data_IF_799991397643
#
_entry.id   IF_799991397643
#
_cell.length_a   1.000
_cell.length_b   1.000
_cell.length_c   1.000
_cell.angle_alpha   90.00
_cell.angle_beta   90.00
_cell.angle_gamma   90.00
#
_symmetry.space_group_name_H-M   'P 1'
#
loop_
_entity.id
_entity.type
_entity.pdbx_description
1 polymer ?
#
# COMPACT_ATOMS: atom_id res chain seq x y z
N UNK A 1 21.23 -3.08 -8.03
CA UNK A 1 20.73 -4.03 -8.42
C UNK A 1 19.57 -3.88 -9.37
N UNK A 2 19.10 -2.51 -9.44
CA UNK A 2 18.20 -2.00 -10.05
C UNK A 2 18.30 -1.67 -11.26
N UNK A 3 19.90 -1.53 -11.61
CA UNK A 3 20.65 -1.15 -13.04
C UNK A 3 20.74 -2.09 -13.56
N UNK A 4 21.00 -3.25 -13.20
CA UNK A 4 21.00 -4.43 -13.82
C UNK A 4 19.51 -4.99 -14.95
N UNK A 5 18.67 -4.54 -14.15
CA UNK A 5 17.33 -5.34 -14.66
C UNK A 5 16.68 -4.78 -15.81
N UNK A 6 16.60 -3.30 -16.01
CA UNK A 6 16.48 -2.67 -17.18
C UNK A 6 17.00 -3.38 -18.06
N UNK A 7 18.38 -3.38 -18.23
CA UNK A 7 19.03 -3.70 -19.04
C UNK A 7 19.31 -5.03 -19.80
N UNK A 8 19.27 -6.00 -18.70
CA UNK A 8 19.07 -7.84 -18.99
C UNK A 8 17.84 -7.50 -19.41
N UNK A 9 16.24 -6.93 -18.89
CA UNK A 9 14.93 -7.20 -19.92
C UNK A 9 15.13 -7.14 -21.47
N UNK A 10 15.73 -6.06 -21.95
CA UNK A 10 16.12 -5.48 -22.96
C UNK A 10 16.86 -6.82 -23.77
N UNK A 11 17.59 -7.10 -22.79
CA UNK A 11 18.98 -8.35 -23.76
C UNK A 11 18.23 -9.37 -23.94
N UNK A 12 17.24 -9.67 -23.22
CA UNK A 12 17.20 -11.45 -22.95
C UNK A 12 15.85 -11.76 -24.00
N UNK A 13 15.74 -10.86 -24.97
CA UNK A 13 14.37 -11.15 -25.87
C UNK A 13 14.86 -11.09 -27.62
N UNK A 14 15.99 -11.34 -27.73
CA UNK A 14 16.41 -11.47 -29.16
C UNK A 14 16.15 -13.11 -29.72
N UNK A 15 15.10 -12.83 -29.90
CA UNK A 15 14.13 -13.83 -30.94
C UNK A 15 15.01 -13.90 -32.11
N UNK A 16 15.45 -14.60 -32.68
CA UNK A 16 16.12 -14.97 -34.16
C UNK A 16 15.02 -14.40 -35.32
N UNK A 17 15.07 -13.25 -35.37
CA UNK A 17 14.66 -12.44 -36.50
C UNK A 17 15.44 -12.86 -38.00
N UNK A 18 14.84 -13.32 -39.23
CA UNK A 18 15.72 -13.47 -40.48
C UNK A 18 16.61 -12.54 -40.80
N UNK A 19 17.37 -12.71 -41.02
CA UNK A 19 18.58 -11.90 -41.20
C UNK A 19 18.73 -10.72 -41.72
N UNK A 20 18.66 -9.56 -41.72
CA UNK A 20 18.46 -8.62 -42.29
C UNK A 20 19.65 -7.87 -42.88
N UNK A 21 19.99 -7.10 -43.73
CA UNK A 21 21.10 -6.79 -44.05
C UNK A 21 21.47 -6.31 -43.51
N UNK A 22 23.45 -5.81 -43.13
CA UNK A 22 24.22 -5.40 -42.75
C UNK A 22 23.58 -3.45 -42.79
N UNK A 23 24.18 -3.05 -42.02
CA UNK A 23 24.18 -1.38 -42.30
C UNK A 23 25.32 -1.15 -43.28
N UNK A 24 24.98 0.22 -44.19
CA UNK A 24 25.69 0.65 -45.15
C UNK A 24 26.55 1.64 -44.17
N UNK A 25 27.72 2.17 -44.59
CA UNK A 25 28.33 3.28 -43.59
C UNK A 25 27.78 4.12 -43.72
N UNK A 26 26.55 4.62 -44.52
CA UNK A 26 25.89 6.09 -44.43
C UNK A 26 24.53 5.57 -43.54
N UNK A 27 24.13 4.61 -43.13
CA UNK A 27 23.34 4.36 -42.12
C UNK A 27 23.81 4.51 -41.11
N UNK A 28 25.25 3.68 -40.72
CA UNK A 28 26.05 3.94 -39.41
C UNK A 28 26.37 5.49 -38.80
N UNK A 29 26.79 6.13 -40.49
CA UNK A 29 26.74 7.36 -39.71
C UNK A 29 26.01 8.14 -39.79
N UNK A 30 24.40 8.05 -39.66
CA UNK A 30 23.31 8.43 -39.68
C UNK A 30 22.67 8.10 -38.27
N UNK A 31 23.06 6.73 -37.76
CA UNK A 31 22.38 6.44 -36.25
C UNK A 31 23.48 6.84 -35.46
N UNK A 32 24.80 7.41 -35.46
CA UNK A 32 25.43 7.77 -34.71
C UNK A 32 25.25 8.97 -34.47
N UNK A 33 25.17 9.93 -35.49
CA UNK A 33 24.69 11.56 -35.27
C UNK A 33 22.99 11.32 -34.39
N UNK A 34 22.35 10.37 -34.71
CA UNK A 34 20.94 10.24 -34.29
C UNK A 34 21.10 9.86 -32.19
N UNK A 35 21.94 9.23 -32.07
CA UNK A 35 22.43 9.32 -30.75
C UNK A 35 23.06 10.31 -30.09
N UNK A 36 24.25 11.21 -31.09
CA UNK A 36 24.75 11.89 -30.35
C UNK A 36 23.95 13.75 -30.74
N UNK A 37 22.75 13.91 -31.18
CA UNK A 37 21.85 14.83 -31.13
C UNK A 37 21.33 15.29 -30.01
N UNK A 38 20.80 16.72 -29.65
CA UNK A 38 20.90 17.12 -28.90
C UNK A 38 19.27 17.06 -28.83
N UNK A 39 19.08 16.97 -27.86
CA UNK A 39 17.29 17.07 -27.79
C UNK A 39 16.88 18.72 -27.76
N UNK A 40 15.37 18.71 -27.98
CA UNK A 40 15.07 20.18 -27.54
C UNK A 40 15.10 20.63 -26.16
N UNK A 41 15.35 21.61 -26.02
CA UNK A 41 15.78 22.83 -24.62
C UNK A 41 14.12 22.31 -24.07
N UNK A 42 12.82 22.01 -24.85
CA UNK A 42 11.66 21.67 -23.95
C UNK A 42 11.87 20.90 -23.08
N UNK A 43 12.50 19.78 -23.85
CA UNK A 43 12.70 18.18 -23.30
C UNK A 43 13.62 18.21 -22.30
N UNK A 44 14.92 18.40 -22.89
CA UNK A 44 15.86 18.93 -21.79
C UNK A 44 15.31 19.43 -20.34
N UNK A 45 14.78 20.56 -20.41
CA UNK A 45 13.78 21.08 -19.29
C UNK A 45 12.94 20.33 -18.65
N UNK A 46 12.46 19.47 -19.12
CA UNK A 46 11.58 18.19 -18.59
C UNK A 46 11.79 17.41 -18.05
N UNK A 47 13.24 16.76 -18.60
CA UNK A 47 14.30 16.10 -17.44
C UNK A 47 14.75 16.33 -16.77
N UNK A 48 15.13 18.08 -16.21
CA UNK A 48 16.01 18.37 -15.52
C UNK A 48 17.28 18.44 -15.97
N UNK A 49 17.44 18.61 -17.26
CA UNK A 49 19.18 18.46 -17.73
C UNK A 49 19.55 19.98 -18.34
N UNK A 50 21.15 20.03 -18.60
CA UNK A 50 21.50 21.17 -18.87
C UNK A 50 20.67 20.94 -20.61
N UNK A 51 20.51 21.95 -21.56
CA UNK A 51 20.18 21.76 -22.24
C UNK A 51 21.15 21.72 -23.68
N UNK A 52 22.35 21.91 -23.14
CA UNK A 52 23.84 21.96 -23.85
C UNK A 52 24.44 20.55 -23.79
N UNK A 53 23.73 19.85 -22.87
CA UNK A 53 24.49 18.22 -22.99
C UNK A 53 23.86 16.96 -23.31
N UNK A 54 22.23 17.64 -22.90
CA UNK A 54 21.49 16.16 -23.39
C UNK A 54 21.00 16.10 -24.54
N UNK A 55 21.66 14.04 -24.88
CA UNK A 55 21.66 13.70 -26.05
C UNK A 55 21.25 12.85 -25.54
N UNK A 56 20.38 12.04 -26.76
CA UNK A 56 19.73 10.62 -26.46
C UNK A 56 20.47 9.77 -25.64
N UNK A 57 22.17 9.81 -26.02
CA UNK A 57 23.14 8.90 -25.37
C UNK A 57 23.09 9.28 -23.84
N UNK A 58 23.00 10.34 -24.01
CA UNK A 58 23.30 10.78 -21.68
C UNK A 58 22.07 10.26 -21.32
N UNK A 59 21.01 10.24 -21.96
CA UNK A 59 19.76 9.99 -21.56
C UNK A 59 19.42 8.43 -21.55
N UNK A 60 19.38 7.57 -22.38
CA UNK A 60 19.66 5.88 -22.25
C UNK A 60 20.31 5.78 -21.22
N UNK A 61 21.91 6.51 -20.78
CA UNK A 61 22.46 5.90 -20.33
C UNK A 61 22.15 6.20 -18.77
N UNK A 62 21.09 7.13 -18.86
CA UNK A 62 20.27 7.39 -16.93
C UNK A 62 19.05 6.71 -16.46
N UNK A 63 18.87 5.40 -15.46
CA UNK A 63 18.39 4.33 -15.45
C UNK A 63 16.95 5.57 -14.69
N UNK A 64 15.54 4.92 -15.24
CA UNK A 64 14.59 5.82 -15.17
C UNK A 64 14.26 7.12 -15.98
N UNK A 65 14.86 7.30 -17.30
CA UNK A 65 15.00 8.39 -18.27
C UNK A 65 13.48 7.67 -19.25
N UNK A 66 13.53 6.89 -18.94
CA UNK A 66 12.08 6.04 -19.89
C UNK A 66 11.06 7.04 -19.73
N UNK A 67 10.75 6.69 -18.45
CA UNK A 67 9.64 7.76 -17.85
C UNK A 67 9.20 9.24 -18.41
N UNK A 68 10.70 9.60 -18.31
CA UNK A 68 10.41 11.55 -18.50
C UNK A 68 10.62 11.39 -20.15
N UNK A 69 11.01 10.51 -20.85
CA UNK A 69 11.03 11.05 -22.63
C UNK A 69 9.65 10.57 -22.89
N UNK A 70 8.70 10.24 -22.03
CA UNK A 70 7.37 10.11 -22.82
C UNK A 70 6.61 11.01 -22.40
N UNK A 71 7.21 12.54 -21.94
CA UNK A 71 6.82 13.66 -21.29
C UNK A 71 6.20 14.24 -23.07
N UNK A 72 4.86 15.08 -23.23
CA UNK A 72 4.62 15.86 -24.19
C UNK A 72 5.75 16.46 -24.64
N UNK A 73 6.70 17.54 -23.77
CA UNK A 73 7.82 17.94 -24.22
C UNK A 73 8.64 17.55 -25.15
N UNK A 74 9.11 16.05 -25.00
CA UNK A 74 9.98 15.72 -25.75
C UNK A 74 9.48 14.39 -27.43
N UNK A 75 7.88 14.54 -27.52
CA UNK A 75 7.36 14.04 -28.66
C UNK A 75 8.12 14.09 -29.88
N UNK A 76 8.59 15.28 -30.01
CA UNK A 76 8.92 15.75 -31.38
C UNK A 76 10.47 15.19 -31.53
N UNK A 77 11.28 15.19 -30.38
CA UNK A 77 12.88 14.37 -29.95
C UNK A 77 12.67 13.13 -30.23
N UNK A 78 11.63 12.85 -29.92
CA UNK A 78 11.60 11.45 -30.26
C UNK A 78 11.30 10.52 -31.20
N UNK A 79 10.45 11.22 -31.61
CA UNK A 79 9.84 10.75 -33.23
C UNK A 79 11.30 11.25 -34.56
N UNK A 80 11.33 12.43 -33.82
CA UNK A 80 13.14 12.59 -34.79
C UNK A 80 13.63 11.68 -34.48
N UNK A 81 14.26 10.94 -33.38
CA UNK A 81 15.04 10.31 -33.23
C UNK A 81 14.36 8.82 -34.40
N UNK A 82 13.45 8.16 -33.66
CA UNK A 82 13.16 7.15 -34.39
C UNK A 82 13.05 7.26 -35.94
N UNK A 83 12.80 8.44 -36.28
CA UNK A 83 13.04 8.68 -38.12
C UNK A 83 14.74 8.41 -38.19
N UNK A 84 15.35 8.52 -37.86
CA UNK A 84 16.98 8.40 -37.96
C UNK A 84 17.33 7.41 -37.49
N UNK A 85 16.56 6.09 -36.95
CA UNK A 85 17.46 5.12 -36.79
C UNK A 85 16.93 3.69 -37.66
N UNK A 86 18.00 3.36 -38.36
CA UNK A 86 17.61 2.72 -39.94
C UNK A 86 17.64 1.18 -39.09
N UNK A 87 16.55 1.05 -40.54
CA UNK A 87 16.71 -0.55 -40.38
C UNK A 87 17.22 -2.02 -40.94
N UNK A 88 18.40 -2.15 -40.58
CA UNK A 88 19.24 -3.36 -40.65
C UNK A 88 19.92 -3.92 -39.86
N UNK A 89 20.92 -4.71 -39.72
CA UNK A 89 21.10 -6.18 -38.84
C UNK A 89 21.66 -5.38 -37.36
N UNK A 90 22.65 -4.40 -37.58
CA UNK A 90 23.12 -3.82 -36.45
C UNK A 90 22.93 -2.61 -35.72
N UNK A 91 21.64 -2.34 -36.29
CA UNK A 91 20.51 -1.18 -34.98
C UNK A 91 19.19 -2.33 -35.15
N UNK A 92 19.42 -3.38 -35.69
CA UNK A 92 17.82 -4.04 -35.21
C UNK A 92 17.90 -4.15 -33.30
N UNK A 93 18.63 -4.05 -33.03
CA UNK A 93 18.74 -3.66 -31.70
C UNK A 93 18.21 -2.82 -30.45
N UNK A 94 18.62 -1.64 -31.63
CA UNK A 94 17.93 -0.01 -31.27
C UNK A 94 16.71 0.13 -31.91
N UNK A 95 16.36 -0.49 -33.37
CA UNK A 95 15.08 -0.56 -33.45
C UNK A 95 13.99 -1.47 -33.10
N UNK A 96 14.59 -2.16 -31.91
CA UNK A 96 13.72 -3.31 -31.20
C UNK A 96 13.25 -2.22 -30.12
N UNK A 97 14.40 -1.83 -29.56
CA UNK A 97 14.40 -0.53 -28.11
C UNK A 97 13.35 0.37 -28.50
N UNK A 98 13.30 0.89 -29.52
CA UNK A 98 13.01 2.03 -29.68
C UNK A 98 11.70 1.90 -30.09
N UNK A 99 10.95 0.56 -30.66
CA UNK A 99 9.45 -0.12 -30.95
C UNK A 99 9.30 -0.44 -29.69
N UNK A 100 9.39 -0.73 -28.73
CA UNK A 100 9.57 -1.03 -26.91
C UNK A 100 9.72 0.46 -26.62
N UNK A 101 10.29 1.34 -26.39
CA UNK A 101 9.81 2.74 -25.80
C UNK A 101 9.35 3.17 -26.70
N UNK A 102 8.27 3.48 -27.81
CA UNK A 102 7.01 3.59 -28.33
C UNK A 102 6.03 3.30 -27.83
N UNK A 103 6.02 2.59 -27.70
CA UNK A 103 5.04 1.08 -27.11
C UNK A 103 4.79 1.58 -25.75
N UNK A 104 6.15 1.25 -24.86
CA UNK A 104 5.85 2.12 -23.82
C UNK A 104 5.10 3.47 -23.58
N UNK A 105 6.07 4.94 -24.34
CA UNK A 105 5.41 5.88 -24.30
C UNK A 105 3.88 6.00 -24.57
N UNK A 106 3.39 5.41 -25.52
CA UNK A 106 1.92 4.91 -25.74
C UNK A 106 0.90 4.59 -24.58
N UNK A 107 1.78 3.87 -23.97
CA UNK A 107 0.59 3.19 -23.20
C UNK A 107 1.07 4.06 -21.73
N UNK A 108 2.06 4.75 -21.51
CA UNK A 108 2.10 5.23 -20.47
C UNK A 108 0.98 6.45 -20.56
N UNK A 109 1.09 6.70 -22.06
CA UNK A 109 -0.16 8.23 -22.31
C UNK A 109 -1.32 7.44 -22.26
N UNK A 110 -1.51 5.97 -22.46
CA UNK A 110 -3.00 5.63 -22.32
C UNK A 110 -2.76 5.12 -21.23
N UNK A 111 -2.98 4.54 -19.99
CA UNK A 111 -3.43 4.03 -18.90
C UNK A 111 -4.32 3.16 -18.94
N UNK A 112 -4.60 1.99 -18.35
CA UNK A 112 -5.70 1.31 -17.92
C UNK A 112 -6.93 2.16 -17.00
N UNK A 113 -7.33 2.30 -17.71
CA UNK A 113 -8.51 3.13 -16.72
C UNK A 113 -10.00 2.21 -16.53
N UNK A 114 -9.86 1.38 -16.59
CA UNK A 114 -11.18 0.42 -16.54
C UNK A 114 -11.89 -0.27 -15.76
N UNK A 115 -10.39 -0.67 -14.74
CA UNK A 115 -10.09 -1.33 -13.68
C UNK A 115 -10.09 -3.02 -14.12
N UNK A 116 -9.63 -3.11 -15.28
CA UNK A 116 -8.91 -4.34 -16.34
C UNK A 116 -7.59 -4.82 -15.86
N UNK A 117 -6.96 -5.58 -15.93
CA UNK A 117 -5.45 -6.14 -15.33
C UNK A 117 -4.23 -4.83 -15.55
N UNK A 118 -3.73 -4.96 -14.64
CA UNK A 118 -2.39 -4.39 -15.31
C UNK A 118 -1.44 -4.38 -15.93
N UNK A 119 -0.85 -3.65 -17.12
CA UNK A 119 0.25 -4.05 -17.74
C UNK A 119 0.95 -3.12 -17.21
N UNK A 120 2.39 -3.79 -17.87
CA UNK A 120 3.86 -3.47 -17.77
C UNK A 120 4.04 -1.78 -17.50
N UNK A 121 3.43 -1.41 -18.69
CA UNK A 121 3.42 0.49 -18.82
C UNK A 121 2.57 0.77 -17.62
N UNK A 122 1.44 0.65 -16.77
CA UNK A 122 0.60 0.97 -15.93
C UNK A 122 1.67 0.80 -14.87
N UNK A 123 2.64 -0.31 -14.27
CA UNK A 123 3.07 -0.27 -13.38
C UNK A 123 4.60 0.55 -13.19
N UNK A 124 5.10 1.11 -13.70
CA UNK A 124 5.83 1.71 -14.62
C UNK A 124 5.25 3.65 -14.27
N UNK A 125 4.16 4.07 -15.29
CA UNK A 125 3.37 4.98 -15.33
C UNK A 125 3.23 5.33 -13.56
N UNK A 126 2.75 4.52 -13.26
CA UNK A 126 2.47 4.17 -11.30
C UNK A 126 3.81 4.47 -10.52
N UNK A 127 4.44 4.15 -10.87
CA UNK A 127 5.93 4.29 -9.83
C UNK A 127 6.35 5.52 -10.23
N UNK A 128 6.42 6.04 -11.89
CA UNK A 128 6.61 7.37 -12.20
C UNK A 128 6.28 8.73 -11.12
N UNK A 129 4.67 8.20 -11.29
CA UNK A 129 3.51 9.48 -10.71
C UNK A 129 4.12 9.07 -9.14
N UNK A 130 4.21 8.31 -8.27
CA UNK A 130 4.65 8.30 -7.04
C UNK A 130 5.44 8.48 -6.76
N UNK A 131 6.48 8.42 -7.54
CA UNK A 131 7.80 8.93 -7.44
C UNK A 131 8.10 11.10 -7.56
N UNK A 132 7.00 11.28 -8.29
CA UNK A 132 6.78 12.56 -8.10
C UNK A 132 7.27 13.75 -6.80
N UNK A 133 8.13 14.42 -6.72
CA UNK A 133 8.15 14.82 -5.39
C UNK A 133 6.46 15.97 -5.21
N UNK A 134 6.15 16.13 -4.12
CA UNK A 134 4.90 16.54 -3.75
C UNK A 134 5.39 17.93 -3.74
N UNK A 135 4.34 19.12 -3.95
CA UNK A 135 4.47 20.01 -3.78
C UNK A 135 5.00 20.67 -2.48
N UNK A 136 5.74 22.02 -3.26
CA UNK A 136 6.82 22.35 -1.86
C UNK A 136 5.80 22.99 -0.77
N UNK A 137 4.70 23.18 -1.02
CA UNK A 137 3.60 23.65 0.60
C UNK A 137 2.91 22.15 0.92
N UNK A 138 3.62 20.97 0.29
CA UNK A 138 3.49 19.86 1.12
C UNK A 138 4.38 19.29 1.99
N UNK A 139 5.80 19.34 1.32
CA UNK A 139 6.83 18.95 1.30
C UNK A 139 7.46 19.28 2.45
N UNK A 140 7.37 20.73 3.12
CA UNK A 140 8.21 20.71 4.15
C UNK A 140 7.57 20.32 5.25
N UNK A 141 6.46 19.51 5.48
CA UNK A 141 6.00 18.58 6.66
C UNK A 141 5.66 17.19 6.73
N UNK A 142 6.06 16.81 5.20
CA UNK A 142 5.19 15.40 4.99
C UNK A 142 6.14 14.89 3.86
N UNK A 143 7.73 14.77 4.54
CA UNK A 143 8.45 14.08 2.98
C UNK A 143 8.49 14.23 1.59
N UNK A 144 9.99 14.00 0.73
CA UNK A 144 9.91 14.62 -0.49
C UNK A 144 9.12 14.00 -1.57
N UNK A 145 8.53 12.66 -1.83
CA UNK A 145 7.97 12.09 -2.96
C UNK A 145 6.53 11.34 -1.89
N UNK A 146 5.49 10.93 -2.96
CA UNK A 146 4.42 9.85 -1.92
C UNK A 146 5.23 8.84 -1.53
N UNK A 147 5.84 8.00 -2.09
CA UNK A 147 6.69 6.33 -1.82
C UNK A 147 7.06 7.28 -0.16
N UNK A 148 7.55 8.01 0.23
CA UNK A 148 7.88 8.26 1.10
C UNK A 148 7.37 8.74 2.11
N UNK A 149 6.08 9.36 1.75
CA UNK A 149 4.64 9.82 2.97
C UNK A 149 4.51 8.71 3.15
N UNK A 150 4.00 7.47 1.72
CA UNK A 150 3.57 6.24 2.53
C UNK A 150 4.20 5.35 3.80
N UNK A 151 5.71 5.98 4.04
CA UNK A 151 6.44 4.97 4.43
C UNK A 151 6.41 5.77 5.97
N UNK A 152 6.25 6.82 5.98
CA UNK A 152 6.27 8.22 7.18
C UNK A 152 5.38 7.98 7.57
N UNK A 153 4.31 7.11 8.82
CA UNK A 153 3.62 7.16 9.80
C UNK A 153 3.27 8.35 10.60
N UNK A 154 4.33 9.27 11.00
CA UNK A 154 4.88 10.36 11.49
C UNK A 154 4.13 11.78 10.87
N UNK A 155 4.53 11.73 9.29
CA UNK A 155 4.16 12.28 8.65
C UNK A 155 2.17 12.70 8.32
N UNK A 156 2.06 11.52 8.57
CA UNK A 156 -0.06 11.43 8.06
C UNK A 156 -0.27 12.41 8.78
N UNK A 157 -0.32 12.57 9.95
CA UNK A 157 -1.11 13.41 10.98
C UNK A 157 -0.81 14.78 10.53
N UNK A 158 0.17 15.40 10.02
CA UNK A 158 0.41 16.62 9.32
C UNK A 158 -0.03 16.82 7.42
N UNK A 159 -0.02 15.57 7.23
CA UNK A 159 0.02 15.49 5.92
C UNK A 159 -1.85 15.85 5.96
N UNK A 160 -2.50 15.13 6.96
CA UNK A 160 -3.92 15.23 6.95
C UNK A 160 -4.83 16.34 7.43
N UNK A 161 -4.06 17.30 8.23
CA UNK A 161 -4.13 18.69 8.50
C UNK A 161 -3.66 19.18 7.41
N UNK A 162 -3.34 19.14 5.82
CA UNK A 162 -2.77 20.06 5.14
C UNK A 162 -3.88 20.15 3.72
N UNK A 163 -4.61 21.00 3.59
CA UNK A 163 -5.56 20.37 2.45
C UNK A 163 -4.85 20.65 1.22
N UNK A 164 -3.38 21.29 1.22
CA UNK A 164 -2.44 21.50 0.03
C UNK A 164 -2.01 20.11 -0.12
N UNK A 165 -1.59 18.95 0.55
CA UNK A 165 -1.24 18.19 0.81
C UNK A 165 -2.34 16.96 0.28
N UNK A 166 -3.33 16.66 0.90
CA UNK A 166 -4.87 16.10 0.18
C UNK A 166 -5.20 16.94 -0.83
N UNK A 167 -4.93 17.42 -1.65
CA UNK A 167 -4.99 18.19 -2.97
C UNK A 167 -3.84 17.50 -4.02
N UNK A 168 -2.94 17.76 -3.32
CA UNK A 168 -1.58 17.63 -4.30
C UNK A 168 -1.89 15.55 -4.12
N UNK A 169 -1.91 15.07 -3.36
CA UNK A 169 -2.56 13.46 -3.09
C UNK A 169 -3.75 13.02 -4.17
N UNK A 170 -4.74 13.76 -4.32
CA UNK A 170 -5.86 14.02 -5.03
C UNK A 170 -5.29 13.95 -6.36
N UNK A 171 -4.33 14.99 -6.74
CA UNK A 171 -3.82 15.23 -8.32
C UNK A 171 -3.07 13.71 -8.71
N UNK A 172 -2.41 13.49 -7.78
CA UNK A 172 -1.30 12.34 -7.99
C UNK A 172 -2.06 11.03 -8.19
N UNK A 173 -3.47 10.73 -7.67
CA UNK A 173 -4.23 10.15 -7.60
C UNK A 173 -5.42 9.72 -9.01
N UNK A 174 -5.47 11.11 -9.69
CA UNK A 174 -5.87 11.31 -10.98
C UNK A 174 -5.50 10.72 -12.08
N UNK A 175 -3.50 10.77 -11.87
CA UNK A 175 -2.35 10.30 -13.14
C UNK A 175 -2.20 8.61 -12.55
N UNK A 176 -3.08 7.79 -11.69
CA UNK A 176 -2.53 6.31 -11.41
C UNK A 176 -3.40 5.69 -12.27
N UNK A 177 -3.05 4.65 -13.13
CA UNK A 177 -3.95 3.71 -13.40
C UNK A 177 -4.64 2.81 -13.07
N UNK A 178 -6.22 2.99 -13.52
CA UNK A 178 -7.02 1.98 -12.61
C UNK A 178 -7.29 0.76 -13.63
N UNK A 179 -6.15 0.06 -12.73
CA UNK A 179 -6.19 -1.37 -13.01
C UNK A 179 -5.79 -2.21 -11.64
N UNK A 180 -6.34 -3.93 -11.91
CA UNK A 180 -5.86 -4.87 -11.01
C UNK A 180 -4.32 -5.37 -11.34
N UNK A 181 -3.97 -5.25 -10.06
CA UNK A 181 -2.69 -6.83 -10.05
C UNK A 181 -3.26 -8.38 -10.26
N UNK A 182 -4.23 -8.48 -9.15
CA UNK A 182 -4.86 -9.58 -8.95
C UNK A 182 -6.48 -9.87 -9.39
N UNK A 183 -6.87 -10.39 -10.46
CA UNK A 183 -8.43 -9.65 -10.86
C UNK A 183 -9.26 -10.66 -9.90
N UNK A 184 -9.00 -11.47 -8.93
CA UNK A 184 -9.62 -12.26 -8.42
C UNK A 184 -9.26 -11.35 -7.07
N UNK A 185 -8.66 -10.87 -6.55
CA UNK A 185 -8.50 -9.88 -5.24
C UNK A 185 -8.95 -8.19 -5.80
N UNK A 186 -10.53 -8.22 -5.12
CA UNK A 186 -10.56 -6.32 -5.48
C UNK A 186 -9.41 -5.33 -4.50
N UNK A 187 -9.26 -5.72 -4.01
CA UNK A 187 -7.64 -5.31 -3.55
C UNK A 187 -6.98 -4.84 -3.82
N UNK A 188 -6.50 -5.66 -5.11
CA UNK A 188 -5.44 -5.58 -5.69
C UNK A 188 -5.47 -4.25 -6.97
N UNK A 189 -6.53 -3.13 -6.79
CA UNK A 189 -6.71 -2.48 -7.44
C UNK A 189 -5.43 -1.18 -7.59
N UNK A 190 -4.23 -0.64 -8.05
CA UNK A 190 -3.57 -0.13 -7.79
C UNK A 190 -4.05 1.40 -7.11
N UNK A 191 -4.92 2.08 -8.42
CA UNK A 191 -5.92 3.31 -7.41
C UNK A 191 -6.44 3.26 -6.24
N UNK A 192 -7.22 2.06 -6.27
CA UNK A 192 -7.92 1.46 -5.05
C UNK A 192 -7.06 1.51 -3.73
N UNK A 193 -5.99 1.18 -4.18
CA UNK A 193 -5.11 0.65 -2.65
C UNK A 193 -4.07 2.03 -2.58
N UNK A 194 -3.63 3.28 -3.18
CA UNK A 194 -3.26 4.08 -3.42
C UNK A 194 -4.05 5.07 -2.18
N UNK A 195 -5.48 5.34 -2.76
CA UNK A 195 -6.27 5.58 -2.56
C UNK A 195 -6.92 5.67 -0.92
N UNK A 196 -6.44 3.99 -0.88
CA UNK A 196 -6.79 3.61 0.89
C UNK A 196 -6.03 3.92 1.95
N UNK A 197 -5.04 3.99 0.97
CA UNK A 197 -3.55 4.46 1.97
C UNK A 197 -3.03 6.01 2.19
N UNK A 198 -3.96 6.81 1.37
CA UNK A 198 -3.66 8.37 1.25
C UNK A 198 -4.81 9.14 1.80
N UNK A 199 -6.39 8.39 1.74
CA UNK A 199 -7.41 8.55 2.26
C UNK A 199 -7.14 8.98 3.69
N UNK A 200 -7.63 10.54 3.88
CA UNK A 200 -7.68 11.11 5.20
C UNK A 200 -9.30 10.85 5.95
N UNK A 201 -10.07 10.35 5.61
CA UNK A 201 -11.71 10.20 6.31
C UNK A 201 -11.77 8.60 6.34
N UNK A 202 -12.04 8.36 7.92
CA UNK A 202 -12.21 7.15 8.42
C UNK A 202 -12.28 6.14 7.78
N UNK A 203 -12.70 5.18 7.31
CA UNK A 203 -13.10 3.40 6.68
C UNK A 203 -14.80 3.79 7.20
N UNK A 204 -15.80 3.54 5.84
CA UNK A 204 -17.17 3.11 6.08
C UNK A 204 -17.40 1.79 7.91
N UNK A 205 -18.28 1.70 8.58
CA UNK A 205 -18.12 0.56 9.25
C UNK A 205 -18.26 -1.03 8.91
N UNK A 206 -17.05 -1.93 9.18
CA UNK A 206 -17.43 -3.01 8.15
C UNK A 206 -16.67 -2.77 6.82
N UNK A 207 -16.20 -1.29 6.71
CA UNK A 207 -15.27 -1.33 5.21
C UNK A 207 -14.02 -0.93 5.10
N UNK A 208 -13.45 -0.66 4.42
CA UNK A 208 -11.29 -0.64 4.39
C UNK A 208 -11.33 0.21 5.07
N UNK A 209 -10.24 0.19 6.04
CA UNK A 209 -9.15 0.58 6.65
C UNK A 209 -8.59 1.76 5.65
N UNK A 210 -8.54 2.83 6.20
CA UNK A 210 -7.85 3.83 5.66
C UNK A 210 -6.85 4.40 6.34
N UNK A 211 -5.95 5.70 6.04
CA UNK A 211 -4.73 6.12 6.42
C UNK A 211 -5.69 7.08 8.14
N UNK A 212 -6.54 7.75 7.74
CA UNK A 212 -7.80 8.26 8.68
C UNK A 212 -8.14 7.23 10.09
N UNK A 213 -8.32 5.97 9.61
CA UNK A 213 -8.37 4.60 10.69
C UNK A 213 -6.49 4.97 11.35
N UNK A 214 -5.95 4.64 10.70
CA UNK A 214 -4.43 4.09 11.07
C UNK A 214 -3.98 5.34 12.16
N UNK A 215 -4.87 6.97 11.67
CA UNK A 215 -4.05 7.92 12.43
C UNK A 215 -4.80 7.95 13.68
N UNK A 216 -6.30 7.46 13.64
CA UNK A 216 -7.58 7.02 15.04
C UNK A 216 -6.17 6.39 15.73
N UNK A 217 -5.75 5.02 15.25
CA UNK A 217 -5.14 3.99 15.91
C UNK A 217 -3.77 4.90 16.51
N UNK A 218 -3.31 5.53 15.75
CA UNK A 218 -1.56 6.19 16.67
C UNK A 218 -1.90 7.02 17.37
N UNK A 219 -3.29 7.64 17.52
CA UNK A 219 -3.67 9.08 18.25
C UNK A 219 -4.14 8.10 19.93
N UNK A 220 -5.08 7.07 19.62
CA UNK A 220 -5.24 6.19 20.59
C UNK A 220 -3.90 5.19 21.54
N UNK A 221 -3.28 5.16 20.61
CA UNK A 221 -2.03 4.20 21.36
C UNK A 221 -1.35 6.05 21.76
N UNK A 222 -1.08 6.70 21.21
CA UNK A 222 -0.37 7.70 22.14
C UNK A 222 -1.48 8.43 23.22
N UNK A 223 -1.98 8.12 23.39
CA UNK A 223 -3.23 8.76 24.82
C UNK A 223 -3.09 8.30 26.04
N UNK A 224 -2.16 9.75 26.44
CA UNK A 224 -1.54 9.87 27.66
C UNK A 224 -3.37 8.57 29.16
N UNK A 225 -2.64 8.08 29.71
CA UNK A 225 -3.21 7.22 30.85
C UNK A 225 -3.71 8.38 31.34
N UNK A 226 -4.97 8.20 32.26
CA UNK A 226 -5.83 8.67 33.20
C UNK A 226 -4.82 8.70 34.24
N UNK A 227 -4.84 10.06 35.14
CA UNK A 227 -3.38 9.83 36.14
C UNK A 227 -4.27 9.27 37.56
N UNK A 228 -5.39 8.94 37.62
CA UNK A 228 -6.05 7.99 38.83
C UNK A 228 -5.76 6.70 38.18
N UNK A 229 -5.99 6.29 36.97
CA UNK A 229 -5.44 4.96 36.15
C UNK A 229 -4.19 4.53 36.59
N UNK A 230 -2.91 5.44 35.97
CA UNK A 230 -2.19 5.18 36.07
C UNK A 230 -1.58 5.17 37.51
N UNK A 231 -1.84 5.63 38.68
CA UNK A 231 -1.61 6.06 39.89
C UNK A 231 -1.94 4.73 40.93
N UNK A 232 -3.62 3.95 40.46
CA UNK A 232 -3.96 2.82 41.05
C UNK A 232 -2.99 1.47 40.44
N UNK A 233 -2.19 1.52 39.69
CA UNK A 233 -1.32 0.82 38.90
C UNK A 233 0.07 0.83 38.92
N UNK A 234 0.58 2.15 39.82
CA UNK A 234 1.49 2.49 40.13
C UNK A 234 2.64 2.07 38.56
N UNK A 235 1.62 2.94 37.57
CA UNK A 235 2.46 3.46 36.31
C UNK A 235 2.92 4.88 36.48
N UNK A 236 4.16 5.22 35.24
CA UNK A 236 4.29 6.40 35.20
C UNK A 236 3.90 6.94 34.77
N UNK A 237 3.44 8.53 35.11
CA UNK A 237 2.47 9.64 34.55
C UNK A 237 2.90 10.12 33.32
N UNK A 238 4.00 9.54 32.59
CA UNK A 238 4.08 9.58 31.44
C UNK A 238 3.68 8.38 30.45
N UNK A 239 3.03 7.11 30.86
CA UNK A 239 2.31 5.96 30.59
C UNK A 239 1.50 6.11 29.27
N UNK A 240 1.42 5.82 27.95
CA UNK A 240 0.95 5.76 27.19
C UNK A 240 -0.52 4.56 27.00
N UNK A 241 -1.21 4.87 26.24
CA UNK A 241 -2.55 3.70 26.09
C UNK A 241 -1.83 2.16 25.57
N UNK A 242 -0.59 2.36 24.73
CA UNK A 242 0.03 1.28 24.87
C UNK A 242 0.55 0.26 25.38
N UNK A 243 1.32 1.05 26.39
CA UNK A 243 1.92 0.36 27.68
C UNK A 243 1.20 -0.33 28.38
N UNK A 244 -0.09 0.40 28.35
CA UNK A 244 -0.80 0.27 29.77
C UNK A 244 -1.53 -1.29 29.09
N UNK A 245 -1.74 -1.43 27.83
CA UNK A 245 -2.57 -2.38 27.36
C UNK A 245 -1.49 -3.95 27.23
N UNK A 246 -0.37 -3.63 26.86
CA UNK A 246 0.86 -4.42 27.46
C UNK A 246 1.01 -4.93 28.84
N UNK A 247 0.40 -4.12 29.68
CA UNK A 247 1.05 -4.59 30.96
C UNK A 247 0.05 -5.78 31.32
N UNK A 248 0.07 -6.46 32.32
CA UNK A 248 -0.14 -7.74 32.53
C UNK A 248 -1.44 -7.17 33.73
N UNK A 249 -2.56 -7.53 33.26
CA UNK A 249 -4.16 -6.46 34.53
C UNK A 249 -3.55 -7.13 35.55
N UNK A 250 -2.84 -6.39 36.88
CA UNK A 250 -2.71 -6.49 38.13
C UNK A 250 -4.35 -7.72 37.99
N UNK A 251 -4.77 -7.99 39.43
CA UNK A 251 -5.81 -8.14 40.40
C UNK A 251 -6.48 -7.24 40.85
N UNK A 252 -6.21 -6.01 41.39
CA UNK A 252 -6.57 -4.75 41.59
C UNK A 252 -6.95 -3.90 40.47
N UNK A 253 -6.85 -4.26 39.02
CA UNK A 253 -7.12 -3.34 37.70
C UNK A 253 -8.74 -3.69 38.27
N UNK A 254 -9.70 -3.92 38.24
CA UNK A 254 -11.20 -4.20 38.01
C UNK A 254 -11.76 -3.24 39.69
N UNK A 255 -10.79 -2.65 40.67
CA UNK A 255 -11.26 -2.06 41.80
C UNK A 255 -10.86 -0.70 41.06
N UNK A 256 -10.10 -0.25 39.82
CA UNK A 256 -9.49 1.03 39.39
C UNK A 256 -10.70 1.85 38.70
N UNK A 257 -10.16 3.07 38.57
CA UNK A 257 -10.92 3.91 37.40
C UNK A 257 -10.09 3.58 35.78
N UNK A 258 -9.41 2.22 35.79
CA UNK A 258 -8.61 1.99 34.60
C UNK A 258 -9.64 1.31 33.63
N UNK A 259 -10.36 0.57 33.85
CA UNK A 259 -11.27 0.00 32.97
C UNK A 259 -12.21 1.06 32.05
N UNK A 260 -12.82 2.36 33.22
CA UNK A 260 -13.63 3.38 32.53
C UNK A 260 -12.72 3.81 31.69
N UNK A 261 -11.48 4.14 32.23
CA UNK A 261 -11.01 5.06 30.96
C UNK A 261 -10.37 4.09 29.56
N UNK A 262 -10.36 3.03 29.74
CA UNK A 262 -10.05 2.03 28.92
C UNK A 262 -11.60 1.66 27.70
N UNK A 263 -12.16 2.22 28.75
CA UNK A 263 -13.84 2.16 28.20
C UNK A 263 -13.98 3.31 27.35
N UNK A 264 -13.36 4.33 27.70
CA UNK A 264 -13.45 5.69 27.01
C UNK A 264 -12.80 6.21 26.01
N UNK A 265 -11.84 5.36 25.93
CA UNK A 265 -10.48 5.64 24.79
C UNK A 265 -10.83 4.30 23.95
N UNK A 266 -11.49 3.34 23.95
CA UNK A 266 -12.25 2.97 23.00
C UNK A 266 -13.44 3.06 22.18
N UNK A 267 -14.04 3.65 23.09
CA UNK A 267 -16.01 4.48 21.98
C UNK A 267 -15.17 5.75 21.48
N UNK A 268 -14.10 6.20 21.55
CA UNK A 268 -13.73 7.79 21.04
C UNK A 268 -12.62 7.39 19.70
N UNK A 269 -11.84 6.36 20.10
CA UNK A 269 -11.01 5.87 18.77
C UNK A 269 -10.94 4.59 18.17
N UNK A 270 -12.20 3.80 18.47
CA UNK A 270 -12.30 2.62 17.87
C UNK A 270 -12.50 2.89 16.08
N UNK A 271 -11.68 2.50 15.22
CA UNK A 271 -11.73 2.66 13.78
C UNK A 271 -13.05 1.26 13.60
N UNK A 272 -14.06 2.32 12.38
CA UNK A 272 -15.32 1.38 12.15
C UNK A 272 -14.86 0.39 11.24
N UNK A 273 -13.80 0.35 10.27
CA UNK A 273 -13.52 -0.20 9.45
C UNK A 273 -12.96 -1.97 10.02
N UNK A 274 -12.89 -2.46 8.87
CA UNK A 274 -12.23 -4.35 9.12
C UNK A 274 -10.62 -3.88 9.01
N UNK A 275 -10.58 -4.40 10.28
CA UNK A 275 -8.66 -4.13 10.35
C UNK A 275 -7.93 -4.92 10.06
N UNK A 276 -8.84 -6.20 9.42
CA UNK A 276 -7.99 -6.61 8.37
C UNK A 276 -7.45 -6.34 7.31
N UNK A 277 -8.10 -5.31 7.13
CA UNK A 277 -7.58 -4.15 5.74
C UNK A 277 -6.71 -3.33 6.07
N UNK A 278 -6.66 -3.06 7.20
CA UNK A 278 -5.45 -2.44 7.25
C UNK A 278 -4.04 -1.87 6.45
N UNK A 279 -4.13 -0.63 6.09
CA UNK A 279 -2.39 -0.38 4.90
C UNK A 279 -1.55 -0.48 6.52
N UNK A 280 -0.86 -1.69 6.23
CA UNK A 280 0.12 -1.67 7.26
C UNK A 280 1.31 -2.47 6.85
N UNK A 281 2.59 -1.36 6.66
CA UNK A 281 3.77 -2.02 6.63
C UNK A 281 3.91 -2.89 8.00
N UNK A 282 4.58 -4.34 7.59
CA UNK A 282 4.51 -5.19 8.71
C UNK A 282 5.87 -4.86 9.62
N UNK A 283 5.33 -4.45 10.93
CA UNK A 283 6.42 -4.08 12.12
C UNK A 283 6.20 -3.84 13.33
N UNK A 284 5.39 -2.45 13.45
CA UNK A 284 5.42 -1.90 14.44
C UNK A 284 4.15 -1.69 15.46
N UNK A 285 3.07 -1.96 15.24
CA UNK A 285 1.46 -2.17 15.24
C UNK A 285 1.52 -3.46 15.18
N UNK A 286 1.83 -4.50 15.01
CA UNK A 286 1.46 -5.89 14.68
C UNK A 286 0.71 -6.30 16.21
N UNK A 287 1.16 -6.25 17.25
CA UNK A 287 0.69 -6.63 17.85
C UNK A 287 -0.79 -5.60 18.85
N UNK A 288 -0.68 -4.68 18.54
CA UNK A 288 -2.22 -3.27 18.95
C UNK A 288 -2.98 -4.34 18.11
N UNK A 289 -2.59 -4.31 16.37
CA UNK A 289 -3.60 -4.85 15.70
C UNK A 289 -4.12 -6.36 15.79
N UNK A 290 -3.73 -7.33 16.28
CA UNK A 290 -4.14 -8.52 16.48
C UNK A 290 -4.69 -8.18 17.97
N UNK A 291 -4.84 -7.46 18.56
CA UNK A 291 -5.59 -7.51 19.71
C UNK A 291 -7.01 -6.33 19.69
N UNK A 292 -7.14 -5.56 18.51
CA UNK A 292 -7.41 -4.54 18.94
C UNK A 292 -8.54 -5.54 17.55
N UNK A 293 -8.10 -6.12 16.66
CA UNK A 293 -9.31 -6.78 15.84
C UNK A 293 -9.74 -7.75 16.53
N UNK A 294 -9.51 -8.26 17.88
CA UNK A 294 -10.30 -9.47 18.42
C UNK A 294 -11.15 -8.32 18.98
N UNK A 295 -10.90 -7.31 19.63
CA UNK A 295 -11.73 -6.06 20.33
C UNK A 295 -13.06 -5.68 19.47
N UNK A 296 -12.68 -5.63 18.07
CA UNK A 296 -13.24 -4.86 17.29
C UNK A 296 -14.87 -5.56 16.63
N UNK A 297 -13.85 -7.02 16.53
CA UNK A 297 -15.06 -7.92 16.09
C UNK A 297 -15.66 -8.02 17.76
N UNK A 298 -15.28 -7.97 18.11
CA UNK A 298 -16.43 -8.18 19.30
C UNK A 298 -17.48 -6.82 19.30
N UNK A 299 -16.85 -5.32 19.54
CA UNK A 299 -17.47 -3.93 19.53
C UNK A 299 -18.21 -4.06 18.39
N UNK A 300 -18.12 -4.76 16.81
CA UNK A 300 -18.94 -4.93 15.82
C UNK A 300 -19.91 -5.93 15.96
N UNK A 301 -20.42 -6.80 16.56
CA UNK A 301 -20.86 -7.80 16.58
C UNK A 301 -22.17 -7.99 17.85
N UNK A 302 -21.74 -6.96 19.06
CA UNK A 302 -22.60 -6.57 20.23
C UNK A 302 -22.37 -5.11 20.75
N UNK A 303 -21.96 -4.46 19.77
CA UNK A 303 -22.06 -2.86 19.91
C UNK A 303 -20.54 -2.78 20.83
N UNK A 304 -19.92 -1.85 21.02
CA UNK A 304 -19.35 -1.12 21.84
C UNK A 304 -19.23 -1.45 23.03
N UNK A 305 -20.53 -0.56 24.01
CA UNK A 305 -20.75 -1.23 25.42
C UNK A 305 -21.15 -2.64 26.19
N UNK A 306 -21.40 -3.30 25.19
CA UNK A 306 -21.83 -4.93 25.28
C UNK A 306 -20.16 -5.43 25.26
N UNK A 307 -19.09 -5.29 24.32
CA UNK A 307 -17.75 -5.61 23.83
C UNK A 307 -16.89 -5.13 25.23
N UNK A 308 -17.31 -3.91 25.83
CA UNK A 308 -16.32 -3.51 26.68
C UNK A 308 -16.93 -4.16 28.13
N UNK A 309 -18.50 -4.48 28.20
CA UNK A 309 -18.88 -5.32 28.99
C UNK A 309 -18.31 -6.68 29.47
N UNK A 310 -18.43 -7.53 27.94
CA UNK A 310 -17.59 -8.41 27.75
C UNK A 310 -15.97 -8.78 28.23
N UNK A 311 -15.73 -7.60 27.87
CA UNK A 311 -14.28 -7.50 28.36
C UNK A 311 -13.62 -7.18 29.56
N UNK A 312 -14.39 -6.53 30.45
CA UNK A 312 -14.86 -6.75 31.89
C UNK A 312 -15.36 -7.76 32.19
N UNK A 313 -16.10 -7.91 32.32
CA UNK A 313 -16.64 -9.81 33.06
C UNK A 313 -15.55 -10.41 33.08
N UNK A 314 -14.61 -10.52 31.44
CA UNK A 314 -13.30 -11.56 31.49
C UNK A 314 -12.31 -11.13 32.06
N UNK A 315 -11.91 -9.79 32.31
CA UNK A 315 -10.33 -8.88 32.67
C UNK A 315 -10.98 -9.49 34.14
N UNK A 316 -12.46 -8.83 34.79
CA UNK A 316 -13.18 -8.58 36.20
C UNK A 316 -14.01 -9.37 36.34
N UNK A 317 -13.93 -11.37 36.83
CA UNK A 317 -14.85 -12.09 36.86
C UNK A 317 -15.25 -11.64 38.33
N UNK A 318 -16.55 -10.86 38.16
CA UNK A 318 -17.29 -10.77 39.73
C UNK A 318 -17.39 -11.94 40.22
N UNK A 319 -16.41 -11.50 41.41
CA UNK A 319 -16.57 -12.58 42.36
C UNK A 319 -17.87 -13.38 42.96
N UNK A 320 -18.15 -14.54 42.60
CA UNK A 320 -19.78 -14.77 42.80
C UNK A 320 -20.52 -14.42 44.17
N UNK A 321 -20.96 -13.04 44.36
CA UNK A 321 -21.59 -13.24 45.20
C UNK A 321 -21.91 -14.44 46.62
N UNK A 322 -21.64 -14.34 47.78
CA UNK A 322 -21.30 -16.06 48.23
C UNK A 322 -23.45 -16.43 48.07
N UNK A 323 -23.01 -17.32 47.31
CA UNK A 323 -24.10 -17.89 47.59
C UNK A 323 -24.77 -18.64 48.68
N UNK A 324 -26.08 -17.77 49.01
CA UNK A 324 -26.71 -18.33 50.15
C UNK A 324 -27.12 -20.03 50.06
N UNK A 325 -26.69 -21.39 50.76
CA UNK A 325 -26.84 -22.41 50.27
C UNK A 325 -27.69 -22.76 49.90
N UNK A 326 -28.26 -23.47 48.84
CA UNK A 326 -29.07 -23.41 47.61
C UNK A 326 -29.60 -25.12 48.07
N UNK A 327 -30.52 -25.39 48.99
CA UNK A 327 -31.53 -26.44 49.03
C UNK A 327 -31.03 -27.57 48.32
N UNK A 328 -30.73 -28.64 48.85
CA UNK A 328 -30.14 -29.89 48.18
C UNK A 328 -30.85 -29.99 46.88
N UNK A 329 -30.91 -30.29 45.53
CA UNK A 329 -31.78 -30.71 44.80
C UNK A 329 -32.29 -32.25 44.89
N UNK A 330 -33.33 -32.29 44.87
CA UNK A 330 -34.20 -33.73 45.11
C UNK A 330 -33.72 -34.45 43.48
N UNK A 331 -33.51 -35.65 43.58
CA UNK A 331 -32.73 -36.31 42.29
C UNK A 331 -33.94 -36.52 41.29
N UNK A 332 -33.72 -35.74 40.25
CA UNK A 332 -34.04 -35.66 39.10
C UNK A 332 -34.34 -37.11 38.38
N UNK A 333 -35.34 -38.01 37.33
CA UNK A 333 -35.23 -39.01 36.93
C UNK A 333 -33.93 -38.89 35.73
N UNK A 334 -33.42 -40.05 35.56
CA UNK A 334 -32.74 -40.30 34.33
C UNK A 334 -33.20 -40.24 33.22
N UNK A 335 -33.10 -39.17 32.39
CA UNK A 335 -33.17 -39.23 30.88
C UNK A 335 -32.88 -40.00 30.08
N UNK A 336 -33.96 -40.87 28.99
CA UNK A 336 -33.85 -42.02 28.17
C UNK A 336 -32.97 -41.59 27.39
N UNK A 337 -31.91 -42.61 26.72
CA UNK A 337 -30.81 -41.93 25.50
C UNK A 337 -31.60 -41.54 24.13
N UNK A 338 -31.10 -39.94 23.82
CA UNK A 338 -31.10 -40.01 22.16
C UNK A 338 -30.35 -40.36 21.37
N UNK A 339 -31.19 -40.87 20.55
CA UNK A 339 -30.26 -41.38 19.25
C UNK A 339 -29.49 -41.00 18.80
N UNK A 340 -28.30 -41.42 18.09
CA UNK A 340 -27.03 -40.72 17.06
C UNK A 340 -27.09 -40.56 16.19
N UNK A 341 -26.61 -39.55 15.01
CA UNK A 341 -27.06 -39.02 14.04
C UNK A 341 -25.97 -39.97 13.02
N UNK A 342 -26.59 -40.04 11.99
CA UNK A 342 -25.39 -40.56 10.93
C UNK A 342 -24.84 -39.61 10.24
N UNK A 343 -23.42 -40.23 9.77
CA UNK A 343 -22.39 -39.35 9.57
C UNK A 343 -22.69 -38.64 8.25
N UNK A 344 -22.80 -37.91 7.27
CA UNK A 344 -23.07 -37.58 5.62
C UNK A 344 -21.63 -37.11 5.65
N UNK A 345 -21.04 -37.80 4.11
CA UNK A 345 -20.00 -37.99 3.33
C UNK A 345 -19.60 -36.30 3.13
N UNK A 346 -18.44 -35.71 3.04
CA UNK A 346 -17.94 -34.62 2.42
C UNK A 346 -17.51 -34.84 1.45
N UNK A 347 -17.66 -34.44 0.30
CA UNK A 347 -16.68 -34.44 -0.71
C UNK A 347 -15.52 -33.16 -0.72
N UNK A 348 -14.36 -33.41 -1.29
CA UNK A 348 -13.38 -32.56 -1.68
C UNK A 348 -13.25 -31.95 -3.06
N UNK A 349 -12.91 -30.58 -3.00
CA UNK A 349 -12.71 -30.23 -4.03
C UNK A 349 -11.24 -30.16 -4.38
N UNK A 350 -11.05 -30.08 -5.88
CA UNK A 350 -9.48 -30.06 -6.10
C UNK A 350 -8.56 -29.06 -5.59
N UNK A 351 -7.71 -28.32 -5.12
CA UNK A 351 -6.29 -27.98 -5.05
C UNK A 351 -6.02 -27.26 -6.13
N UNK A 352 -6.19 -26.30 -7.08
CA UNK A 352 -5.66 -25.54 -8.11
C UNK A 352 -3.91 -24.88 -8.04
N UNK A 353 -3.21 -25.04 -8.49
CA UNK A 353 -1.78 -24.12 -8.03
C UNK A 353 -1.26 -23.44 -8.92
N UNK A 354 -1.96 -22.11 -8.87
CA UNK A 354 -1.12 -20.83 -9.14
C UNK A 354 -0.03 -20.82 -9.33
N UNK A 355 1.05 -20.67 -10.21
CA UNK A 355 2.54 -19.88 -10.56
C UNK A 355 2.28 -18.73 -10.75
N UNK A 356 2.60 -18.11 -9.50
CA UNK A 356 3.12 -16.77 -9.34
C UNK A 356 4.73 -16.45 -8.90
N UNK A 357 5.42 -16.63 -10.46
CA UNK A 357 6.53 -16.11 -10.65
C UNK A 357 7.24 -15.02 -10.57
N UNK A 358 7.82 -13.87 -9.67
CA UNK A 358 8.70 -13.26 -9.52
C UNK A 358 8.35 -11.69 -9.42
N UNK A 359 6.88 -11.49 -10.05
CA UNK A 359 6.79 -9.93 -9.63
C UNK A 359 5.93 -9.40 -8.70
N UNK A 360 6.08 -10.15 -7.83
CA UNK A 360 5.04 -9.83 -6.48
C UNK A 360 5.96 -9.14 -5.33
N UNK A 361 7.79 -9.86 -5.37
CA UNK A 361 8.64 -9.51 -4.66
C UNK A 361 8.89 -7.93 -4.79
N UNK A 362 8.70 -7.15 -5.61
CA UNK A 362 9.28 -5.49 -5.92
C UNK A 362 8.03 -4.69 -5.20
N UNK A 363 6.59 -4.93 -5.29
CA UNK A 363 5.37 -4.61 -4.74
C UNK A 363 5.57 -4.99 -2.68
N UNK A 364 6.10 -5.91 -2.42
CA UNK A 364 5.97 -6.12 -1.11
C UNK A 364 7.17 -5.41 -0.71
N UNK A 365 8.39 -4.34 -0.93
CA UNK A 365 9.18 -3.53 -0.88
C UNK A 365 9.03 -2.01 -0.98
N UNK A 366 8.27 -1.99 -2.00
CA UNK A 366 7.58 -0.44 -1.94
C UNK A 366 5.99 -0.38 -1.23
N UNK A 367 5.29 -0.99 -0.72
CA UNK A 367 3.99 -0.78 0.32
C UNK A 367 4.07 -1.64 1.46
#
# INVERSE_FOLDING_TARGET
MHRLLALTWMLLTTTHHGAAAPCSMAQNTSHAQAIAANISTSCAMALHMPPDSATFDSLVAEVGSYDTLCQPACSDDLANYTSRVPSCDEASTTSHALTLLQSYCYNVTHPTMDGGACTGADFALFAAVVSKPLWSNCSSNASSNVIELSSDTTAFPAYCGSPNCVANIAAVYDQVPNCSIDLSDPGANVRGALQQTFNCTPGDAGGRCTAGDLQMLTNLATLPVWANCSEALNLPPSTKFTALWTTETPPQWCATTCPAYVAVAFTTHVVACDLATLPILPGLLGPIVSTLAAAHVAAASMGVAAAEAAALAKACPVTPAPTTPKPAPKPAPTPAPTPTPTPTRSIAAPVTMSLLGACGVVLAMLL
#
